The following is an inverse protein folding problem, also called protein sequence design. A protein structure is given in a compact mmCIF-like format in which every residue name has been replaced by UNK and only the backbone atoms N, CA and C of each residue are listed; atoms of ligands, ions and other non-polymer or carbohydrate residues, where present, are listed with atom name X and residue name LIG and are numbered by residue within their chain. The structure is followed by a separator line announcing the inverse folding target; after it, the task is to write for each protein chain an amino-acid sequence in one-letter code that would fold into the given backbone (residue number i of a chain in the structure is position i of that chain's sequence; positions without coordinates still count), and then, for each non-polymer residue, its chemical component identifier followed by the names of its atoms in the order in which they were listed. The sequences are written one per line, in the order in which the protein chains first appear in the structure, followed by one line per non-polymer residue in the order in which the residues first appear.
data_IF_496121456929
#
_entry.id   IF_496121456929
#
_cell.length_a   1.000
_cell.length_b   1.000
_cell.length_c   1.000
_cell.angle_alpha   90.00
_cell.angle_beta   90.00
_cell.angle_gamma   90.00
#
_symmetry.space_group_name_H-M   'P 1'
#
loop_
_entity.id
_entity.type
_entity.pdbx_description
1 polymer ?
#
# COMPACT_ATOMS: atom_id res chain seq x y z
N UNK A 1 11.46 -13.14 50.92
CA UNK A 1 10.73 -12.09 50.12
C UNK A 1 11.32 -11.61 49.19
N UNK A 2 12.85 -12.27 49.16
CA UNK A 2 13.69 -11.30 47.36
C UNK A 2 13.31 -12.85 46.60
N UNK A 3 12.77 -14.18 47.09
CA UNK A 3 12.75 -14.74 46.53
C UNK A 3 11.59 -14.59 45.21
N UNK A 4 9.89 -14.18 46.27
CA UNK A 4 9.07 -13.86 45.52
C UNK A 4 9.08 -13.16 44.21
N UNK A 5 9.61 -11.77 44.36
CA UNK A 5 10.05 -10.56 43.71
C UNK A 5 10.82 -11.22 41.95
N UNK A 6 11.47 -11.92 42.25
CA UNK A 6 12.37 -12.88 41.52
C UNK A 6 11.42 -13.92 40.65
N UNK A 7 10.15 -14.66 40.90
CA UNK A 7 9.21 -15.70 40.45
C UNK A 7 8.08 -14.65 39.81
N UNK A 8 7.79 -13.64 40.13
CA UNK A 8 7.08 -12.52 39.80
C UNK A 8 7.56 -12.05 38.71
N UNK A 9 8.68 -11.39 38.29
CA UNK A 9 9.45 -11.01 37.54
C UNK A 9 9.59 -12.35 36.15
N UNK A 10 9.85 -13.18 36.82
CA UNK A 10 10.34 -14.12 35.89
C UNK A 10 8.68 -14.65 34.78
N UNK A 11 7.68 -14.92 35.79
CA UNK A 11 6.21 -14.87 35.04
C UNK A 11 5.79 -13.79 34.68
N UNK A 12 6.53 -12.45 34.42
CA UNK A 12 6.13 -11.61 33.57
C UNK A 12 6.86 -11.48 32.34
N UNK A 13 8.52 -11.68 32.54
CA UNK A 13 8.94 -12.26 31.11
C UNK A 13 8.67 -13.24 30.45
N UNK A 14 7.97 -14.68 30.78
CA UNK A 14 7.59 -15.73 30.61
C UNK A 14 6.04 -15.06 29.73
N UNK A 15 5.06 -14.08 30.03
CA UNK A 15 3.73 -13.99 29.30
C UNK A 15 4.21 -12.78 28.57
N UNK A 16 5.69 -11.91 28.55
CA UNK A 16 6.01 -11.31 27.56
C UNK A 16 6.56 -11.85 26.47
N UNK A 17 6.80 -13.08 26.83
CA UNK A 17 7.51 -14.17 25.75
C UNK A 17 6.13 -14.80 25.02
N UNK A 18 5.40 -15.24 25.96
CA UNK A 18 3.99 -15.58 25.34
C UNK A 18 3.15 -14.64 24.27
N UNK A 19 3.65 -13.21 24.63
CA UNK A 19 2.16 -12.46 24.36
C UNK A 19 2.93 -11.97 23.01
N UNK A 20 4.28 -11.74 23.02
CA UNK A 20 5.36 -11.66 22.00
C UNK A 20 5.45 -12.79 21.17
N UNK A 21 4.87 -13.71 20.95
CA UNK A 21 4.76 -15.24 20.13
C UNK A 21 3.55 -15.53 19.59
N UNK A 22 2.74 -15.01 20.30
CA UNK A 22 1.26 -14.67 20.15
C UNK A 22 1.08 -13.45 19.17
N UNK A 23 1.72 -12.47 19.48
CA UNK A 23 1.15 -11.00 18.56
C UNK A 23 2.47 -11.54 17.52
N UNK A 24 3.46 -11.97 17.60
CA UNK A 24 4.65 -12.27 16.49
C UNK A 24 3.65 -13.17 15.15
N UNK A 25 2.96 -13.92 15.52
CA UNK A 25 2.14 -14.66 15.28
C UNK A 25 1.05 -14.15 14.48
N UNK A 26 0.31 -13.21 15.35
CA UNK A 26 -0.55 -13.01 14.60
C UNK A 26 -0.24 -11.74 13.86
N UNK A 27 0.40 -10.43 13.57
CA UNK A 27 0.60 -9.85 13.21
C UNK A 27 1.67 -10.30 11.87
N UNK A 28 2.65 -11.44 12.09
CA UNK A 28 3.09 -11.74 10.62
C UNK A 28 1.96 -12.53 9.63
N UNK A 29 0.89 -13.04 10.46
CA UNK A 29 0.25 -13.62 9.76
C UNK A 29 -1.02 -12.61 8.94
N UNK A 30 -1.58 -11.93 9.53
CA UNK A 30 -1.41 -10.49 8.79
C UNK A 30 -1.02 -10.14 8.12
N UNK A 31 0.25 -9.41 8.21
CA UNK A 31 1.55 -9.03 7.21
C UNK A 31 1.77 -10.20 5.62
N UNK A 32 1.64 -11.12 5.67
CA UNK A 32 1.65 -12.35 5.12
C UNK A 32 0.28 -11.87 4.25
N UNK A 33 -0.81 -11.98 5.08
CA UNK A 33 -1.96 -11.96 4.39
C UNK A 33 -2.10 -10.72 2.86
N UNK A 34 -2.59 -9.34 4.23
CA UNK A 34 -2.01 -8.20 3.34
C UNK A 34 -1.36 -8.56 2.27
N UNK A 35 0.00 -8.63 2.52
CA UNK A 35 1.03 -8.64 1.34
C UNK A 35 0.16 -9.61 -0.01
N UNK A 36 -0.17 -11.38 0.28
CA UNK A 36 -0.73 -11.85 -0.42
C UNK A 36 -2.58 -11.23 -1.07
N UNK A 37 -2.71 -10.61 -0.95
CA UNK A 37 -3.97 -9.43 -1.22
C UNK A 37 -3.69 -8.51 -1.83
N UNK A 38 -2.25 -7.76 -1.38
CA UNK A 38 -1.72 -6.69 -2.20
C UNK A 38 -1.15 -7.34 -3.46
N UNK A 39 -0.25 -8.26 -3.88
CA UNK A 39 -0.05 -8.94 -4.72
C UNK A 39 -1.21 -9.67 -5.44
N UNK A 40 -2.14 -9.95 -5.41
CA UNK A 40 -3.52 -10.22 -6.20
C UNK A 40 -4.21 -9.23 -6.74
N UNK A 41 -4.38 -8.18 -5.85
CA UNK A 41 -4.77 -7.31 -6.60
C UNK A 41 -3.79 -6.19 -7.55
N UNK A 42 -2.51 -6.56 -7.18
CA UNK A 42 -1.45 -6.09 -8.13
C UNK A 42 -2.07 -6.43 -9.57
N UNK A 43 -2.12 -7.78 -9.64
CA UNK A 43 -2.28 -8.93 -10.83
C UNK A 43 -3.04 -8.17 -10.80
N UNK A 44 -4.65 -7.68 -10.72
CA UNK A 44 -5.74 -7.86 -10.87
C UNK A 44 -5.81 -6.57 -11.83
N UNK A 45 -5.14 -5.31 -11.12
CA UNK A 45 -5.64 -4.06 -11.68
C UNK A 45 -4.36 -4.48 -13.05
N UNK A 46 -3.53 -4.65 -13.30
CA UNK A 46 -2.13 -4.83 -13.74
C UNK A 46 -2.91 -5.41 -15.35
N UNK A 47 -3.75 -7.57 -15.25
CA UNK A 47 -4.91 -7.37 -16.32
C UNK A 47 -5.93 -6.73 -16.71
N UNK A 48 -6.97 -5.84 -16.05
CA UNK A 48 -7.17 -4.89 -16.12
C UNK A 48 -6.70 -3.90 -16.93
N UNK A 49 -5.94 -3.21 -16.51
CA UNK A 49 -4.95 -2.72 -17.43
C UNK A 49 -5.01 -3.32 -19.39
N UNK A 50 -4.40 -4.13 -19.16
CA UNK A 50 -4.65 -5.29 -20.36
C UNK A 50 -5.13 -5.24 -20.96
N UNK A 51 -6.15 -5.83 -20.12
CA UNK A 51 -7.94 -5.92 -20.71
C UNK A 51 -8.73 -4.56 -21.13
N UNK A 52 -8.14 -3.47 -20.84
CA UNK A 52 -8.72 -1.96 -21.34
C UNK A 52 -7.69 -1.60 -22.94
N UNK A 53 -6.30 -2.34 -22.74
CA UNK A 53 -5.53 -1.69 -23.86
C UNK A 53 -6.36 -2.77 -24.52
N UNK A 54 -6.23 -3.63 -24.51
CA UNK A 54 -6.95 -4.98 -25.51
C UNK A 54 -8.07 -4.66 -26.32
N UNK A 55 -9.35 -4.27 -25.50
CA UNK A 55 -10.72 -3.81 -26.12
C UNK A 55 -10.52 -2.13 -26.74
N UNK A 56 -9.97 -1.44 -26.53
CA UNK A 56 -9.54 -0.52 -27.27
C UNK A 56 -8.87 -0.73 -28.58
N UNK A 57 -7.90 -1.78 -28.32
CA UNK A 57 -7.05 -2.28 -29.87
C UNK A 57 -8.00 -2.94 -30.40
N UNK A 58 -9.16 -3.61 -30.27
CA UNK A 58 -9.44 -4.73 -30.87
C UNK A 58 -10.39 -3.71 -31.89
N UNK A 59 -11.21 -2.87 -31.19
CA UNK A 59 -12.07 -1.48 -31.60
C UNK A 59 -11.72 -0.66 -32.43
N UNK A 60 -9.74 -0.77 -32.54
CA UNK A 60 -9.08 0.18 -33.61
C UNK A 60 -8.63 -1.51 -34.64
N UNK A 61 -8.72 -2.22 -34.74
CA UNK A 61 -8.50 -3.55 -35.21
C UNK A 61 -6.98 -3.75 -35.54
N UNK A 62 -6.25 -3.04 -34.08
CA UNK A 62 -4.64 -3.35 -34.18
C UNK A 62 -4.86 -2.94 -32.70
N UNK A 63 -4.36 -4.13 -31.99
CA UNK A 63 -3.75 -3.74 -30.66
C UNK A 63 -2.39 -3.07 -30.36
N UNK A 64 -1.79 -3.00 -31.09
CA UNK A 64 -0.62 -1.66 -31.03
C UNK A 64 -1.12 -0.18 -30.53
N UNK A 65 -2.22 0.07 -31.36
CA UNK A 65 -3.11 1.49 -31.17
C UNK A 65 -3.76 1.62 -30.01
N UNK A 66 -4.17 -0.16 -29.62
CA UNK A 66 -5.05 0.43 -27.75
C UNK A 66 -3.50 0.35 -26.96
N UNK A 67 -2.65 -0.39 -27.07
CA UNK A 67 -1.56 0.56 -25.90
C UNK A 67 -0.81 1.84 -26.26
N UNK A 68 -0.93 2.17 -27.63
CA UNK A 68 -0.49 3.66 -27.73
C UNK A 68 -1.46 4.66 -27.45
N UNK A 69 -2.70 4.91 -27.63
CA UNK A 69 -3.62 5.41 -26.23
C UNK A 69 -4.03 5.43 -25.28
N UNK A 70 -3.74 4.07 -24.78
CA UNK A 70 -3.44 3.93 -22.93
C UNK A 70 -2.05 4.53 -22.75
N UNK A 71 -1.09 4.03 -23.29
CA UNK A 71 0.01 5.43 -23.29
C UNK A 71 0.17 6.54 -22.80
N UNK A 72 -0.29 7.21 -24.11
CA UNK A 72 -0.69 8.43 -24.38
C UNK A 72 -1.32 9.03 -22.87
N UNK A 73 -2.40 8.15 -22.61
CA UNK A 73 -3.36 8.79 -21.67
C UNK A 73 -2.78 9.11 -20.32
N UNK A 74 -1.92 8.31 -20.22
CA UNK A 74 -0.91 8.01 -18.88
C UNK A 74 0.46 9.13 -18.93
N UNK A 75 0.37 9.44 -20.14
CA UNK A 75 1.47 10.74 -20.63
C UNK A 75 1.09 11.91 -20.36
N UNK A 76 -0.32 11.77 -20.49
CA UNK A 76 -1.33 13.02 -20.28
C UNK A 76 -1.69 13.59 -18.56
N UNK A 77 -1.72 12.40 -17.96
CA UNK A 77 -1.89 12.55 -16.74
C UNK A 77 -0.73 12.73 -15.90
N UNK A 78 0.44 12.04 -16.30
CA UNK A 78 1.54 12.93 -15.93
C UNK A 78 1.98 14.35 -15.90
N UNK A 79 1.97 14.57 -17.09
CA UNK A 79 2.00 16.78 -17.78
C UNK A 79 0.97 17.12 -16.26
N UNK A 80 0.21 16.36 -16.26
CA UNK A 80 -1.54 17.41 -15.56
C UNK A 80 -0.92 16.81 -13.77
N UNK A 81 -0.32 16.17 -13.76
CA UNK A 81 -0.03 15.95 -12.16
C UNK A 81 1.41 17.04 -12.23
N UNK A 82 1.89 17.44 -12.71
CA UNK A 82 3.53 18.11 -12.97
C UNK A 82 3.31 19.07 -13.14
N UNK A 83 2.43 19.42 -13.54
CA UNK A 83 1.29 21.17 -13.35
C UNK A 83 0.98 21.38 -11.84
N UNK A 84 0.07 20.52 -11.49
CA UNK A 84 -0.12 20.52 -9.98
C UNK A 84 0.24 20.32 -9.24
N UNK A 85 1.61 19.95 -9.38
CA UNK A 85 3.03 19.37 -8.80
C UNK A 85 2.91 20.62 -7.14
N UNK A 86 2.79 21.63 -7.76
CA UNK A 86 2.92 23.03 -6.53
C UNK A 86 1.98 23.05 -5.75
N UNK A 87 0.67 22.75 -6.59
CA UNK A 87 -0.91 22.73 -5.80
C UNK A 87 -0.80 21.81 -4.91
N UNK A 88 -0.24 20.55 -4.87
CA UNK A 88 -0.16 19.74 -4.69
C UNK A 88 0.84 19.43 -3.39
N UNK A 89 1.56 19.87 -3.05
CA UNK A 89 3.31 20.40 -2.09
C UNK A 89 2.56 21.02 -1.20
N UNK A 90 1.71 22.33 -1.58
CA UNK A 90 1.35 23.39 -0.86
C UNK A 90 0.05 22.78 0.19
N UNK A 91 -0.69 21.93 -0.36
CA UNK A 91 -1.82 21.39 -0.11
C UNK A 91 -1.46 20.51 1.45
N UNK A 92 -0.62 19.87 0.73
CA UNK A 92 -0.13 18.91 1.75
C UNK A 92 0.73 19.09 2.72
N UNK A 93 1.10 20.25 2.82
CA UNK A 93 1.67 21.17 3.45
C UNK A 93 1.27 21.59 4.48
N UNK A 94 -0.01 22.54 4.05
CA UNK A 94 -0.75 23.42 4.56
C UNK A 94 -1.60 22.17 5.66
N UNK A 95 -2.08 21.22 5.20
CA UNK A 95 -2.97 20.03 5.62
C UNK A 95 -1.60 19.69 7.25
N UNK A 96 -0.22 19.36 6.76
CA UNK A 96 0.62 19.21 7.81
C UNK A 96 0.27 20.01 9.10
N UNK A 97 0.81 21.16 8.80
CA UNK A 97 1.06 22.34 9.57
C UNK A 97 -0.21 22.28 10.11
N UNK A 98 -1.87 22.12 9.76
CA UNK A 98 -2.77 22.38 10.60
C UNK A 98 -3.37 21.59 11.62
N UNK A 99 -2.32 19.88 10.99
CA UNK A 99 -1.97 18.68 11.97
C UNK A 99 -1.40 19.26 13.49
N UNK A 100 0.21 19.85 13.00
CA UNK A 100 0.81 20.39 14.28
C UNK A 100 0.44 21.68 14.78
N UNK A 101 -0.79 22.50 14.72
CA UNK A 101 -1.30 23.32 15.58
C UNK A 101 -2.61 22.85 16.50
N UNK A 102 -2.57 22.01 16.25
CA UNK A 102 -3.92 21.25 17.10
C UNK A 102 -3.62 20.10 18.08
#
# INVERSE_FOLDING_TARGET
MIEIIKDYAAKRVELLKIQIQEKSSLSAGTIVFVFLIAVVCSFFVLFFNFGIAFLIGESLDSDAYGFLIVAGFYLLLTIIVLLFKKLIIKSIANKLIGFLKK
#
